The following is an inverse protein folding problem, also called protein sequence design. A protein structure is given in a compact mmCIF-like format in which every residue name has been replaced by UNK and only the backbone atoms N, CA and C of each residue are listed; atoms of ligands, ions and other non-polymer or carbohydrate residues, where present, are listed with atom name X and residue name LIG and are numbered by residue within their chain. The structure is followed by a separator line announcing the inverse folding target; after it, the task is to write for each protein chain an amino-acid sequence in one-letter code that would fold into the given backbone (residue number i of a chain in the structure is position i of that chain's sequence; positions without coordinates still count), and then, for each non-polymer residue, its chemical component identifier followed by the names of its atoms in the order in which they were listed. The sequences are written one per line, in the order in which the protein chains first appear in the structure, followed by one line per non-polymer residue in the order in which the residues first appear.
data_IF_770472623395
#
_entry.id   IF_770472623395
#
_cell.length_a   1.000
_cell.length_b   1.000
_cell.length_c   1.000
_cell.angle_alpha   90.00
_cell.angle_beta   90.00
_cell.angle_gamma   90.00
#
_symmetry.space_group_name_H-M   'P 1'
#
loop_
_entity.id
_entity.type
_entity.pdbx_description
1 polymer ?
#
# COMPACT_ATOMS: atom_id res chain seq x y z
N UNK A 1 10.00 -34.24 -4.70
CA UNK A 1 9.56 -33.68 -3.87
C UNK A 1 10.91 -32.26 -2.83
N UNK A 2 11.69 -31.21 -2.98
CA UNK A 2 12.49 -30.75 -1.86
C UNK A 2 11.90 -30.84 -0.33
N UNK A 3 12.27 -31.21 -0.02
CA UNK A 3 12.48 -31.25 1.54
C UNK A 3 12.77 -30.07 1.96
N UNK A 4 11.01 -29.59 2.97
CA UNK A 4 11.03 -28.46 3.70
C UNK A 4 12.18 -27.91 4.78
N UNK A 5 12.61 -26.94 4.93
CA UNK A 5 13.55 -26.69 5.76
C UNK A 5 13.10 -25.95 7.09
N UNK A 6 13.24 -26.55 8.04
CA UNK A 6 12.37 -25.93 9.41
C UNK A 6 13.53 -25.38 10.04
N UNK A 7 13.71 -23.64 10.50
CA UNK A 7 14.25 -23.44 11.16
C UNK A 7 14.73 -23.92 12.53
N UNK A 8 16.12 -23.41 12.86
CA UNK A 8 17.03 -24.48 14.09
C UNK A 8 15.49 -24.37 15.53
N UNK A 9 15.10 -23.04 15.21
CA UNK A 9 14.18 -22.91 16.68
C UNK A 9 13.54 -23.06 16.59
N UNK A 10 12.37 -23.60 15.64
CA UNK A 10 11.02 -24.52 15.81
C UNK A 10 11.79 -26.26 15.09
N UNK A 11 12.93 -26.72 15.10
CA UNK A 11 13.22 -27.90 14.94
C UNK A 11 13.27 -29.26 16.46
N UNK A 12 12.71 -29.72 16.17
CA UNK A 12 12.88 -31.17 17.30
C UNK A 12 13.63 -31.66 17.40
N UNK A 13 14.59 -31.51 16.54
CA UNK A 13 16.03 -32.73 16.25
C UNK A 13 17.15 -31.87 17.12
N UNK A 14 17.41 -32.41 18.51
CA UNK A 14 18.73 -32.18 19.04
C UNK A 14 20.15 -32.40 18.03
N UNK A 15 20.60 -30.90 18.03
CA UNK A 15 22.04 -31.35 17.20
C UNK A 15 23.03 -31.10 18.07
N UNK A 16 24.52 -31.25 17.57
CA UNK A 16 25.23 -31.28 17.69
C UNK A 16 25.76 -29.65 17.96
N UNK A 17 27.12 -29.35 18.33
CA UNK A 17 27.26 -27.66 18.34
C UNK A 17 27.96 -27.54 17.03
N UNK A 18 28.57 -28.24 16.25
CA UNK A 18 29.04 -27.81 15.13
C UNK A 18 27.63 -28.17 14.15
N UNK A 19 26.94 -28.95 14.18
CA UNK A 19 25.41 -28.79 13.16
C UNK A 19 24.87 -27.35 13.12
N UNK A 20 24.55 -27.50 14.74
CA UNK A 20 23.59 -25.76 15.06
C UNK A 20 24.31 -24.95 14.44
N UNK A 21 25.67 -24.68 14.78
CA UNK A 21 26.02 -23.44 13.95
C UNK A 21 26.31 -23.45 12.88
N UNK A 22 26.14 -24.41 11.57
CA UNK A 22 26.27 -24.53 10.49
C UNK A 22 24.98 -24.05 9.67
N UNK A 23 24.05 -24.65 10.52
CA UNK A 23 22.45 -24.20 10.41
C UNK A 23 22.07 -22.76 11.00
N UNK A 24 22.68 -21.95 11.77
CA UNK A 24 22.29 -21.06 12.07
C UNK A 24 23.16 -20.34 10.47
N UNK A 25 24.24 -20.22 10.29
CA UNK A 25 25.34 -19.58 9.80
C UNK A 25 24.44 -20.13 8.69
N UNK A 26 23.25 -20.66 7.81
CA UNK A 26 22.82 -20.79 6.74
C UNK A 26 21.76 -19.77 6.31
N UNK A 27 20.83 -20.05 7.65
CA UNK A 27 20.05 -19.63 8.21
C UNK A 27 20.08 -18.04 8.07
N UNK A 28 21.46 -17.38 8.45
CA UNK A 28 21.37 -15.89 8.45
C UNK A 28 21.96 -15.61 7.29
N UNK A 29 22.81 -16.23 5.94
CA UNK A 29 23.04 -16.28 4.88
C UNK A 29 22.08 -15.80 3.96
N UNK A 30 20.73 -16.84 4.52
CA UNK A 30 19.30 -16.37 3.64
C UNK A 30 18.17 -14.96 4.21
N UNK A 31 19.47 -14.16 5.12
CA UNK A 31 18.60 -13.32 5.12
C UNK A 31 18.56 -12.40 4.54
N UNK A 32 17.51 -11.49 4.01
CA UNK A 32 17.71 -10.16 3.18
C UNK A 32 17.82 -9.36 3.17
N UNK A 33 19.13 -8.23 3.05
CA UNK A 33 19.75 -7.13 3.23
C UNK A 33 18.34 -6.02 2.90
N UNK A 34 18.84 -5.21 4.49
CA UNK A 34 17.99 -4.03 4.60
C UNK A 34 18.38 -2.09 4.26
N UNK A 35 19.59 -2.30 3.86
CA UNK A 35 20.93 -1.12 3.47
C UNK A 35 20.42 -0.19 3.04
N UNK A 36 20.13 -0.47 1.79
CA UNK A 36 19.26 0.46 0.55
C UNK A 36 17.94 1.26 0.76
N UNK A 37 17.07 1.16 1.48
CA UNK A 37 15.75 1.33 1.60
C UNK A 37 16.22 2.94 1.51
N UNK A 38 15.33 3.67 0.64
CA UNK A 38 15.19 4.92 0.40
C UNK A 38 14.02 5.41 -0.47
N UNK A 39 13.73 6.94 0.25
CA UNK A 39 12.58 7.25 -0.25
C UNK A 39 12.40 7.94 -1.62
N UNK A 40 11.91 6.60 -2.33
CA UNK A 40 11.63 7.75 -3.99
C UNK A 40 11.62 8.62 -3.86
N UNK A 41 11.90 9.47 -5.46
CA UNK A 41 12.07 10.85 -5.47
C UNK A 41 10.44 11.11 -6.06
N UNK A 42 9.92 10.16 -6.92
CA UNK A 42 8.56 10.61 -7.46
C UNK A 42 7.32 10.74 -6.87
N UNK A 43 7.29 10.42 -5.64
CA UNK A 43 6.43 10.27 -4.75
C UNK A 43 5.82 11.58 -4.37
N UNK A 44 4.90 11.85 -4.17
CA UNK A 44 4.84 13.61 -3.89
C UNK A 44 5.08 14.11 -1.74
N UNK A 45 4.80 15.20 -1.45
CA UNK A 45 4.74 15.21 -0.05
C UNK A 45 4.22 14.44 1.01
N UNK A 46 2.85 13.98 0.94
CA UNK A 46 1.88 13.19 1.20
C UNK A 46 2.25 12.16 1.51
N UNK A 47 2.71 11.29 0.21
CA UNK A 47 3.33 9.72 -0.01
C UNK A 47 4.78 9.42 0.73
N UNK A 48 5.54 10.60 0.66
CA UNK A 48 6.52 10.98 1.58
C UNK A 48 6.96 11.22 2.83
N UNK A 49 5.23 11.38 3.16
CA UNK A 49 5.13 11.80 4.77
C UNK A 49 5.00 10.24 5.42
N UNK A 50 4.09 9.55 4.89
CA UNK A 50 3.46 8.17 5.10
C UNK A 50 4.89 6.89 4.75
N UNK A 51 5.69 7.44 3.89
CA UNK A 51 6.57 6.49 3.70
C UNK A 51 7.75 7.09 5.00
N UNK A 52 7.99 8.13 5.47
CA UNK A 52 9.10 8.48 6.35
C UNK A 52 8.47 7.64 7.58
N UNK A 53 7.05 7.50 8.00
CA UNK A 53 6.09 6.95 9.09
C UNK A 53 6.47 5.34 8.98
N UNK A 54 6.08 4.96 8.08
CA UNK A 54 6.16 3.52 7.67
C UNK A 54 7.68 2.87 8.13
N UNK A 55 8.59 3.82 7.57
CA UNK A 55 10.17 2.71 7.29
C UNK A 55 10.47 3.01 8.82
N UNK A 56 10.09 4.13 9.56
CA UNK A 56 10.53 4.07 10.74
C UNK A 56 10.15 2.56 11.46
N UNK A 57 8.91 2.66 11.88
CA UNK A 57 8.14 1.63 12.51
C UNK A 57 8.08 0.25 11.97
N UNK A 58 8.99 -0.01 10.94
CA UNK A 58 9.11 -0.75 10.40
C UNK A 58 10.22 -1.66 10.11
N UNK A 59 11.14 -0.28 10.33
CA UNK A 59 12.52 -0.67 10.95
C UNK A 59 12.59 -1.20 12.24
N UNK A 60 12.54 -0.77 13.47
CA UNK A 60 12.13 -0.78 14.25
C UNK A 60 12.31 -2.62 14.69
N UNK A 61 11.00 -2.96 14.05
CA UNK A 61 11.16 -4.34 13.97
C UNK A 61 11.53 -5.38 13.15
N UNK A 62 12.61 -4.60 12.77
CA UNK A 62 13.51 -5.49 11.47
C UNK A 62 12.70 -6.07 10.22
N UNK A 63 11.74 -5.39 10.02
CA UNK A 63 10.78 -6.40 9.29
C UNK A 63 10.93 -5.64 7.56
N UNK A 64 11.40 -4.41 7.32
CA UNK A 64 11.92 -4.13 6.11
C UNK A 64 13.07 -4.46 5.53
N UNK A 65 13.21 -5.34 3.75
CA UNK A 65 14.40 -5.68 3.41
C UNK A 65 14.22 -4.63 2.17
N UNK A 66 15.66 -5.11 1.38
CA UNK A 66 15.37 -3.82 0.22
C UNK A 66 14.53 -4.45 -0.57
N UNK A 67 13.72 -5.87 -0.77
CA UNK A 67 12.75 -6.05 -1.77
C UNK A 67 11.94 -5.14 -1.42
N UNK A 68 11.71 -4.82 -0.31
CA UNK A 68 10.36 -4.53 -0.10
C UNK A 68 9.93 -2.76 -0.52
N UNK A 69 11.51 -2.43 -1.06
CA UNK A 69 11.12 -0.64 -1.29
C UNK A 69 9.97 -0.53 -2.23
N UNK A 70 10.13 -0.97 -3.15
CA UNK A 70 9.45 -0.98 -4.50
C UNK A 70 7.55 -0.77 -4.19
N UNK A 71 6.68 -1.91 -3.55
CA UNK A 71 6.30 -2.20 -2.77
C UNK A 71 5.55 -1.40 -2.04
N UNK A 72 6.33 -1.02 -0.93
CA UNK A 72 6.07 0.02 -0.20
C UNK A 72 6.20 1.38 -0.75
N UNK A 73 6.93 1.83 -1.60
CA UNK A 73 6.55 3.39 -2.72
C UNK A 73 5.16 3.19 -3.23
N UNK A 74 5.06 2.24 -3.54
CA UNK A 74 4.01 2.18 -4.56
C UNK A 74 2.25 1.78 -3.25
N UNK A 75 2.61 1.83 -2.10
CA UNK A 75 1.60 1.84 -1.12
C UNK A 75 1.50 2.89 -0.81
N UNK A 76 2.41 3.79 -0.16
CA UNK A 76 2.54 5.40 0.05
C UNK A 76 1.67 6.08 -0.65
N UNK A 77 1.88 5.62 -2.36
CA UNK A 77 1.02 6.66 -3.47
C UNK A 77 0.18 6.34 -3.70
N UNK A 78 -0.25 5.27 -3.34
CA UNK A 78 -1.85 4.49 -3.20
C UNK A 78 -2.56 5.47 -2.04
N UNK A 79 -1.71 5.60 -1.10
CA UNK A 79 -2.46 5.84 0.24
C UNK A 79 -2.34 7.48 -0.08
N UNK A 80 -1.71 8.24 -0.72
CA UNK A 80 -1.86 9.79 -0.95
C UNK A 80 -3.07 10.01 -1.81
N UNK A 81 -3.22 9.20 -2.39
CA UNK A 81 -4.75 9.11 -3.81
C UNK A 81 -5.76 9.26 -3.65
N UNK A 82 -5.91 7.76 -2.30
CA UNK A 82 -6.97 7.65 -1.86
C UNK A 82 -7.46 8.58 -0.46
N UNK A 83 -6.67 9.48 0.04
CA UNK A 83 -6.63 10.64 0.55
C UNK A 83 -7.48 12.05 -0.27
N UNK A 84 -6.54 11.57 -0.91
CA UNK A 84 -6.94 12.73 -2.29
C UNK A 84 -7.92 13.03 -2.51
N UNK A 85 -8.11 11.89 -3.28
CA UNK A 85 -9.50 11.56 -3.59
C UNK A 85 -11.09 11.15 -2.58
N UNK A 86 -10.69 10.69 -1.49
CA UNK A 86 -11.45 10.72 -0.18
C UNK A 86 -12.19 12.35 0.12
N UNK A 87 -10.94 13.31 0.52
CA UNK A 87 -11.24 14.83 0.69
C UNK A 87 -12.33 15.54 -0.62
N UNK A 88 -12.00 15.04 -2.04
CA UNK A 88 -12.56 15.33 -2.71
C UNK A 88 -14.02 14.94 -2.96
N UNK A 89 -14.11 14.03 -2.33
CA UNK A 89 -15.28 13.36 -2.34
C UNK A 89 -16.08 14.12 -1.10
N UNK A 90 -15.36 14.08 0.30
CA UNK A 90 -16.14 14.85 0.89
C UNK A 90 -16.41 16.24 0.88
N UNK A 91 -15.61 17.14 -0.68
CA UNK A 91 -15.91 18.89 -0.33
C UNK A 91 -16.86 19.26 -1.39
N UNK A 92 -17.21 17.74 -2.37
CA UNK A 92 -18.11 18.36 -3.03
C UNK A 92 -19.48 17.80 -2.56
N UNK A 93 -20.70 18.88 -2.99
CA UNK A 93 -22.07 18.21 -3.05
C UNK A 93 -21.96 17.32 -3.72
N UNK A 94 -23.05 16.08 -3.35
CA UNK A 94 -23.61 15.21 -4.48
C UNK A 94 -24.39 15.46 -5.69
N UNK A 95 -24.62 16.91 -6.18
CA UNK A 95 -25.53 17.34 -6.83
C UNK A 95 -24.85 19.12 -7.49
N UNK A 96 -24.04 19.26 -8.65
CA UNK A 96 -23.93 20.69 -9.07
C UNK A 96 -25.21 21.18 -10.43
N UNK A 97 -25.68 22.43 -10.12
CA UNK A 97 -26.36 23.05 -11.27
C UNK A 97 -25.73 23.01 -12.77
N UNK A 98 -26.12 22.14 -13.77
CA UNK A 98 -25.31 22.63 -15.02
C UNK A 98 -26.75 23.56 -15.44
N UNK A 99 -25.79 24.48 -16.66
CA UNK A 99 -27.16 25.22 -17.14
C UNK A 99 -26.62 24.98 -18.73
N UNK A 100 -27.95 24.56 -19.70
CA UNK A 100 -27.19 24.25 -20.94
C UNK A 100 -27.18 25.26 -21.48
N UNK A 101 -27.06 25.20 -23.61
CA UNK A 101 -27.01 26.27 -24.23
C UNK A 101 -28.26 27.00 -24.18
N UNK A 102 -29.06 26.37 -24.02
CA UNK A 102 -30.72 27.16 -24.03
C UNK A 102 -31.23 27.80 -22.79
N UNK A 103 -29.63 27.80 -21.25
CA UNK A 103 -30.31 28.79 -20.13
C UNK A 103 -30.97 28.10 -19.26
N UNK A 104 -31.80 26.24 -19.35
CA UNK A 104 -32.05 25.57 -18.39
C UNK A 104 -31.22 25.32 -17.69
N UNK A 105 -31.47 25.21 -16.37
CA UNK A 105 -30.56 24.26 -15.01
C UNK A 105 -31.13 23.12 -14.86
N UNK A 106 -30.37 22.23 -14.93
CA UNK A 106 -30.60 21.10 -15.14
C UNK A 106 -29.20 20.55 -13.70
N UNK A 107 -29.88 19.52 -12.63
CA UNK A 107 -29.46 18.80 -11.61
C UNK A 107 -27.93 17.77 -12.36
N UNK A 108 -27.04 18.10 -12.24
CA UNK A 108 -26.01 16.86 -12.63
C UNK A 108 -25.25 16.51 -11.40
N UNK A 109 -25.70 15.23 -10.71
CA UNK A 109 -25.09 14.20 -10.22
C UNK A 109 -23.20 14.67 -10.68
N UNK A 110 -21.89 14.83 -9.12
CA UNK A 110 -21.23 14.71 -9.52
C UNK A 110 -20.48 13.95 -10.10
N UNK A 111 -19.83 13.71 -11.44
CA UNK A 111 -19.19 12.26 -11.64
C UNK A 111 -18.10 11.75 -10.62
N UNK A 112 -17.66 12.38 -9.80
CA UNK A 112 -16.85 11.58 -8.95
C UNK A 112 -17.56 10.82 -7.92
N UNK A 113 -18.79 11.62 -7.59
CA UNK A 113 -19.45 10.65 -6.67
C UNK A 113 -20.63 10.02 -7.85
N UNK A 114 -20.61 9.73 -8.66
CA UNK A 114 -21.71 8.95 -9.30
C UNK A 114 -21.38 7.34 -9.91
N UNK A 115 -21.87 6.30 -8.70
CA UNK A 115 -21.58 4.77 -9.22
C UNK A 115 -23.19 4.63 -9.81
N UNK A 116 -22.93 4.17 -10.93
CA UNK A 116 -24.33 3.93 -12.05
C UNK A 116 -24.89 2.08 -11.50
N UNK A 117 -24.43 2.10 -10.33
CA UNK A 117 -24.32 0.32 -9.68
C UNK A 117 -25.44 1.55 -8.60
N UNK A 118 -25.72 2.32 -7.78
CA UNK A 118 -26.47 3.26 -7.04
C UNK A 118 -27.35 4.10 -7.37
N UNK A 119 -27.07 4.54 -8.54
CA UNK A 119 -28.24 5.64 -9.19
C UNK A 119 -28.77 4.80 -10.88
N UNK A 120 -29.32 4.08 -11.17
CA UNK A 120 -30.31 3.16 -11.96
C UNK A 120 -30.06 4.85 -12.55
N UNK A 121 -30.19 4.90 -14.06
CA UNK A 121 -30.95 6.17 -14.70
C UNK A 121 -32.56 5.70 -14.66
N UNK A 122 -33.20 7.09 -14.34
CA UNK A 122 -34.72 6.63 -14.03
C UNK A 122 -35.05 6.71 -15.64
N UNK A 123 -35.51 6.07 -16.08
CA UNK A 123 -35.96 5.40 -17.47
C UNK A 123 -37.35 6.57 -17.23
N UNK A 124 -37.24 7.56 -17.94
CA UNK A 124 -38.15 8.96 -17.98
C UNK A 124 -39.47 8.11 -19.20
N UNK A 125 -40.61 8.13 -19.31
CA UNK A 125 -41.66 7.36 -19.62
C UNK A 125 -41.45 8.72 -20.66
#
# INVERSE_FOLDING_TARGET
MAKQVIPVEFNKKRFTIAEREKRLAAEQALQARSDKIRCPSWLDAEAKKEWRRLVRELKEIGLLTNLDQSSLAICCDCYSKYMAATNKINDTTLVGVHTNKHGAKNLVVNPSTFDNRFFPKRQTN
#
